data_IF_359514986827
#
_entry.id   IF_359514986827
#
_cell.length_a   1.000
_cell.length_b   1.000
_cell.length_c   1.000
_cell.angle_alpha   90.00
_cell.angle_beta   90.00
_cell.angle_gamma   90.00
#
_symmetry.space_group_name_H-M   'P 1'
#
loop_
_entity.id
_entity.type
_entity.pdbx_description
1 polymer ?
#
# COMPACT_ATOMS: atom_id res chain seq x y z
N UNK A 1 -20.36 18.48 -1.66
CA UNK A 1 -19.15 17.56 -2.32
C UNK A 1 -17.94 18.05 -1.66
N UNK A 2 -17.42 17.86 -0.76
CA UNK A 2 -15.44 18.45 -0.30
C UNK A 2 -14.76 17.70 -0.99
N UNK A 3 -14.27 17.89 -2.04
CA UNK A 3 -13.59 17.13 -2.57
C UNK A 3 -11.30 17.99 -1.85
N UNK A 4 -11.53 17.47 -0.83
CA UNK A 4 -9.84 17.66 -0.07
C UNK A 4 -9.25 17.20 -1.29
N UNK A 5 -8.16 18.53 -1.89
CA UNK A 5 -6.98 18.30 -2.47
C UNK A 5 -6.10 17.96 -1.31
N UNK A 6 -5.67 17.09 -0.66
CA UNK A 6 -4.81 16.18 -0.50
C UNK A 6 -3.46 16.55 -1.45
N UNK A 7 -2.55 16.97 -1.67
CA UNK A 7 -1.47 17.08 -2.72
C UNK A 7 -1.50 15.41 -3.22
N UNK A 8 -1.87 14.94 -4.05
CA UNK A 8 -2.29 13.63 -4.03
C UNK A 8 -1.93 12.22 -3.59
N UNK A 9 -2.16 11.61 -2.48
CA UNK A 9 -1.56 10.66 -2.12
C UNK A 9 -1.90 9.54 -2.82
N UNK A 10 -1.27 9.48 -3.44
CA UNK A 10 -1.48 7.83 -4.84
C UNK A 10 -2.07 6.52 -4.17
N UNK A 11 -3.18 5.86 -4.60
CA UNK A 11 -3.47 4.65 -3.92
C UNK A 11 -2.49 3.63 -3.62
N UNK A 12 -1.54 3.61 -4.40
CA UNK A 12 -0.17 2.57 -4.84
C UNK A 12 0.45 3.17 -3.16
N UNK A 13 0.66 4.55 -3.01
CA UNK A 13 1.11 4.97 -2.04
C UNK A 13 0.67 4.17 -0.44
N UNK A 14 -0.65 4.44 -0.42
CA UNK A 14 -1.55 4.09 0.86
C UNK A 14 -1.24 2.25 1.02
N UNK A 15 -1.07 1.71 0.14
CA UNK A 15 -1.24 0.20 -0.08
C UNK A 15 0.15 -0.16 0.69
N UNK A 16 1.06 0.85 -0.13
CA UNK A 16 2.53 0.16 0.50
C UNK A 16 2.96 0.65 1.99
N UNK A 17 2.60 1.93 2.40
CA UNK A 17 2.49 2.35 3.23
C UNK A 17 1.93 1.49 4.78
N UNK A 18 0.44 0.79 4.18
CA UNK A 18 -0.34 -0.05 5.34
C UNK A 18 0.71 -1.71 5.00
N UNK A 19 0.83 -1.97 3.81
CA UNK A 19 1.88 -2.91 4.53
C UNK A 19 2.76 -2.65 5.28
N UNK A 20 3.51 -1.58 4.64
CA UNK A 20 5.08 -1.26 5.46
C UNK A 20 5.24 -1.26 6.65
N UNK A 21 3.84 -0.57 7.19
CA UNK A 21 3.63 -0.92 8.84
C UNK A 21 2.53 -1.63 9.26
N UNK A 22 2.10 -2.79 8.50
CA UNK A 22 1.60 -4.00 9.05
C UNK A 22 0.07 -3.54 9.44
N UNK A 23 -0.40 -2.50 8.94
CA UNK A 23 -2.06 -1.98 9.28
C UNK A 23 -2.81 -2.52 7.80
N UNK A 24 -3.03 -4.18 8.10
CA UNK A 24 -4.30 -4.78 7.92
C UNK A 24 -5.80 -4.28 7.51
N UNK A 25 -6.27 -3.66 8.37
CA UNK A 25 -7.81 -2.82 8.07
C UNK A 25 -7.57 -1.69 7.15
N UNK A 26 -6.74 -0.95 7.40
CA UNK A 26 -6.07 0.39 6.34
C UNK A 26 -5.89 -0.39 4.69
N UNK A 27 -5.06 -1.41 4.60
CA UNK A 27 -4.75 -2.59 3.43
C UNK A 27 -5.89 -2.72 2.74
N UNK A 28 -6.88 -3.42 3.39
CA UNK A 28 -8.25 -3.96 3.38
C UNK A 28 -8.87 -3.12 2.39
N UNK A 29 -9.31 -1.94 3.43
CA UNK A 29 -9.98 -0.30 2.77
C UNK A 29 -9.09 0.27 1.62
N UNK A 30 -8.53 0.13 1.34
CA UNK A 30 -7.62 0.73 0.19
C UNK A 30 -7.34 -0.49 -1.15
N UNK A 31 -7.76 -1.69 -0.46
CA UNK A 31 -7.49 -2.43 -1.93
C UNK A 31 -9.11 -3.20 -2.18
N UNK A 32 -9.86 -2.82 -1.34
CA UNK A 32 -11.52 -2.74 -1.62
C UNK A 32 -11.58 -1.44 -2.41
N UNK A 33 -11.10 -0.38 -1.85
CA UNK A 33 -11.26 1.12 -2.91
C UNK A 33 -11.05 0.39 -4.39
N UNK A 34 -9.17 0.23 -4.63
CA UNK A 34 -8.71 -0.04 -5.93
C UNK A 34 -7.85 -1.36 -5.94
N UNK A 35 -8.41 -2.46 -5.97
CA UNK A 35 -7.75 -3.56 -6.39
C UNK A 35 -6.70 -4.01 -6.82
N UNK A 36 -6.88 -3.20 -7.78
CA UNK A 36 -5.52 -3.55 -8.99
C UNK A 36 -3.98 -3.01 -8.45
N UNK A 37 -3.90 -2.42 -6.90
CA UNK A 37 -2.77 -1.63 -6.53
C UNK A 37 -2.19 -3.22 -5.86
N UNK A 38 -2.26 -4.09 -5.58
CA UNK A 38 -2.04 -5.71 -4.96
C UNK A 38 -0.85 -6.16 -5.41
N UNK A 39 -0.98 -6.16 -6.81
CA UNK A 39 0.49 -6.35 -7.41
C UNK A 39 1.43 -5.22 -8.07
N UNK A 40 1.20 -3.37 -7.71
CA UNK A 40 1.18 -2.54 -8.28
C UNK A 40 3.34 -2.37 -7.86
N UNK A 41 3.76 -2.03 -8.09
CA UNK A 41 5.05 -1.61 -8.25
C UNK A 41 5.57 -0.13 -7.39
N UNK A 42 5.58 -0.33 -6.30
CA UNK A 42 5.88 1.24 -5.29
C UNK A 42 7.44 1.32 -5.17
N UNK A 43 8.18 2.79 -5.35
CA UNK A 43 9.39 2.91 -5.34
C UNK A 43 9.84 3.11 -4.01
N UNK A 44 10.46 2.37 -3.16
CA UNK A 44 11.84 2.23 -1.95
C UNK A 44 13.14 2.91 -2.27
N UNK A 45 12.73 4.03 -2.61
CA UNK A 45 14.90 4.61 -2.89
C UNK A 45 14.69 4.25 -4.02
N UNK A 46 15.43 3.00 -3.98
CA UNK A 46 16.15 2.87 -5.61
C UNK A 46 16.11 1.15 -5.80
N UNK A 47 15.18 0.86 -5.32
CA UNK A 47 14.24 -0.36 -5.12
C UNK A 47 12.01 -0.35 -5.80
N UNK A 48 12.23 -1.10 -6.61
CA UNK A 48 10.84 -1.20 -6.45
C UNK A 48 10.14 -2.54 -6.15
N UNK A 49 9.08 -2.54 -4.98
CA UNK A 49 8.66 -3.62 -4.09
C UNK A 49 6.74 -3.85 -5.03
N UNK A 50 6.41 -5.21 -5.20
CA UNK A 50 5.40 -5.39 -5.05
C UNK A 50 4.95 -5.31 -3.52
N UNK A 51 3.70 -5.07 -3.38
CA UNK A 51 2.85 -5.37 -1.83
C UNK A 51 3.77 -6.41 -0.88
N UNK A 52 3.68 -7.79 -2.30
CA UNK A 52 4.22 -9.18 -1.55
C UNK A 52 4.83 -8.78 -1.08
N UNK A 53 6.17 -8.40 -1.73
CA UNK A 53 7.60 -8.24 -1.13
C UNK A 53 8.03 -7.59 0.06
N UNK A 54 7.20 -6.22 0.14
CA UNK A 54 7.31 -5.24 1.28
C UNK A 54 6.79 -5.90 2.64
N UNK A 55 5.50 -7.05 2.45
CA UNK A 55 5.45 -7.41 3.71
C UNK A 55 6.13 -8.18 4.11
N UNK A 56 6.97 -9.39 3.01
CA UNK A 56 7.67 -10.37 3.72
C UNK A 56 8.95 -9.47 3.97
N UNK A 57 9.30 -8.34 3.63
CA UNK A 57 10.72 -7.67 4.29
C UNK A 57 10.51 -7.41 5.57
N UNK A 58 8.96 -6.58 5.62
CA UNK A 58 9.10 -5.96 7.17
C UNK A 58 8.27 -7.07 7.97
N UNK A 59 8.25 -8.38 8.02
CA UNK A 59 8.26 -9.66 8.65
C UNK A 59 6.40 -9.36 9.12
N UNK A 60 5.80 -8.73 8.10
CA UNK A 60 4.26 -8.60 8.63
C UNK A 60 3.47 -10.07 7.77
N UNK A 61 3.44 -10.81 8.77
CA UNK A 61 2.80 -12.38 8.32
C UNK A 61 1.15 -12.94 8.41
N UNK A 62 1.23 -11.75 8.87
CA UNK A 62 -0.61 -11.46 8.72
C UNK A 62 -1.31 -10.91 7.64
N UNK A 63 -0.08 -10.12 6.92
CA UNK A 63 -0.08 -9.05 5.49
C UNK A 63 0.06 -9.98 4.23
N UNK A 64 0.74 -10.81 4.74
CA UNK A 64 1.24 -11.97 3.84
C UNK A 64 0.02 -12.47 3.02
#
# INVERSE_FOLDING_TARGET
NMSFQLSAINDEELVHDAVRYGHIISLEVYLNQNPKCINKLYTYGKSQWTPLIAACFYQHEHVV
#
